data_IF_845045613803
#
_entry.id   IF_845045613803
#
_cell.length_a   1.000
_cell.length_b   1.000
_cell.length_c   1.000
_cell.angle_alpha   90.00
_cell.angle_beta   90.00
_cell.angle_gamma   90.00
#
_symmetry.space_group_name_H-M   'P 1'
#
loop_
_entity.id
_entity.type
_entity.pdbx_description
1 polymer ?
#
# COMPACT_ATOMS: atom_id res chain seq x y z
N UNK A 1 2.39 -12.62 24.48
CA UNK A 1 2.94 -11.78 23.75
C UNK A 1 4.02 -12.85 23.44
N UNK A 2 4.16 -12.89 21.78
CA UNK A 2 5.67 -13.84 21.89
C UNK A 2 6.87 -12.59 22.40
N UNK A 3 7.87 -13.14 22.39
CA UNK A 3 8.49 -12.59 23.76
C UNK A 3 9.63 -11.91 22.80
N UNK A 4 10.32 -12.24 21.16
CA UNK A 4 10.81 -11.34 20.58
C UNK A 4 9.84 -10.18 19.62
N UNK A 5 8.58 -10.32 19.50
CA UNK A 5 7.85 -9.24 19.66
C UNK A 5 7.58 -8.13 20.24
N UNK A 6 7.59 -8.41 21.64
CA UNK A 6 7.95 -7.38 22.95
C UNK A 6 8.81 -7.15 22.99
N UNK A 7 10.29 -6.98 22.35
CA UNK A 7 11.30 -6.45 22.49
C UNK A 7 11.24 -6.16 21.27
N UNK A 8 11.54 -5.88 19.95
CA UNK A 8 11.42 -5.44 18.77
C UNK A 8 10.23 -4.52 18.57
N UNK A 9 9.08 -3.66 19.36
CA UNK A 9 8.19 -3.14 19.34
C UNK A 9 8.35 -1.93 20.29
N UNK A 10 8.88 -0.96 19.18
CA UNK A 10 8.87 0.45 20.37
C UNK A 10 7.29 0.80 21.00
N UNK A 11 6.94 0.19 21.55
CA UNK A 11 5.55 0.54 21.94
C UNK A 11 4.67 -0.52 21.53
N UNK A 12 3.02 -0.55 21.82
CA UNK A 12 2.05 -1.72 22.38
C UNK A 12 1.77 -1.40 20.34
N UNK A 13 1.65 -3.15 19.94
CA UNK A 13 1.30 -3.07 18.93
C UNK A 13 -0.02 -2.60 18.53
N UNK A 14 -0.62 -1.55 18.23
CA UNK A 14 -2.55 -1.43 17.91
C UNK A 14 -2.21 -1.54 16.30
N UNK A 15 -3.75 -2.07 16.61
CA UNK A 15 -3.91 -1.45 14.74
C UNK A 15 -4.35 -0.46 14.30
N UNK A 16 -3.55 -0.30 13.01
CA UNK A 16 -3.40 1.09 12.17
C UNK A 16 -4.62 1.36 11.27
N UNK A 17 -5.69 1.50 11.85
CA UNK A 17 -7.37 0.97 10.92
C UNK A 17 -6.99 2.69 10.68
N UNK A 18 -7.32 3.33 11.53
CA UNK A 18 -7.56 4.59 11.24
C UNK A 18 -6.17 5.57 12.21
N UNK A 19 -5.26 6.50 11.23
CA UNK A 19 -4.42 6.95 11.73
C UNK A 19 -4.87 8.46 11.25
N UNK A 20 -5.12 9.28 12.14
CA UNK A 20 -5.39 10.32 11.73
C UNK A 20 -4.80 11.57 13.36
N UNK A 21 -4.42 12.73 12.46
CA UNK A 21 -3.27 13.78 13.31
C UNK A 21 -4.08 14.85 13.10
N UNK A 22 -4.75 15.53 14.07
CA UNK A 22 -5.35 17.16 13.49
C UNK A 22 -6.08 16.95 12.33
N UNK A 23 -6.95 15.78 12.10
CA UNK A 23 -7.98 15.62 11.10
C UNK A 23 -7.14 15.34 9.76
N UNK A 24 -6.00 15.38 9.68
CA UNK A 24 -4.94 14.97 8.63
C UNK A 24 -4.86 13.10 8.42
N UNK A 25 -5.27 12.56 7.17
CA UNK A 25 -5.55 11.26 7.17
C UNK A 25 -4.28 10.37 6.91
N UNK A 26 -3.66 9.30 7.26
CA UNK A 26 -2.49 8.60 6.86
C UNK A 26 -3.01 7.75 6.45
N UNK A 27 -2.10 7.02 5.46
CA UNK A 27 -2.95 5.27 4.96
C UNK A 27 -3.77 5.38 4.04
N UNK A 28 -4.12 6.61 3.31
CA UNK A 28 -4.83 6.73 2.12
C UNK A 28 -3.91 6.43 0.89
N UNK A 29 -4.49 5.36 0.11
CA UNK A 29 -3.85 5.37 -0.97
C UNK A 29 -4.84 5.63 -2.44
N UNK A 30 -3.73 6.64 -2.89
CA UNK A 30 -4.70 7.76 -4.05
C UNK A 30 -3.92 7.33 -5.54
N UNK A 31 -5.32 6.67 -6.44
CA UNK A 31 -4.31 6.65 -7.46
C UNK A 31 -5.30 7.15 -8.89
N UNK A 32 -3.98 7.00 -9.98
CA UNK A 32 -4.72 7.22 -11.23
C UNK A 32 -5.92 6.51 -11.44
N UNK A 33 -7.16 6.72 -11.62
CA UNK A 33 -8.21 5.38 -12.03
C UNK A 33 -8.26 5.27 -13.21
N UNK A 34 -8.98 6.46 -14.10
CA UNK A 34 -8.63 6.36 -15.37
C UNK A 34 -8.41 7.89 -16.09
N UNK A 35 -8.41 7.77 -17.31
CA UNK A 35 -7.59 9.26 -18.20
C UNK A 35 -6.36 8.80 -19.01
N UNK A 36 -6.06 7.55 -18.47
CA UNK A 36 -4.40 7.51 -19.38
C UNK A 36 -4.78 6.35 -20.56
N UNK A 37 -5.96 6.52 -21.05
CA UNK A 37 -6.03 5.91 -22.17
C UNK A 37 -5.42 6.36 -23.31
N UNK A 38 -4.53 5.30 -24.57
CA UNK A 38 -3.72 5.93 -25.50
C UNK A 38 -2.24 6.38 -24.95
N UNK A 39 -1.66 6.64 -23.50
CA UNK A 39 -0.33 6.74 -23.27
C UNK A 39 0.33 5.23 -22.80
N UNK A 40 1.15 5.41 -23.72
CA UNK A 40 2.44 3.85 -23.12
C UNK A 40 2.82 4.17 -21.72
N UNK A 41 2.48 3.66 -20.62
CA UNK A 41 3.10 3.81 -19.77
C UNK A 41 4.29 2.47 -19.31
N UNK A 42 5.40 2.85 -18.43
CA UNK A 42 6.45 1.64 -18.45
C UNK A 42 6.01 1.33 -17.05
N UNK A 43 5.93 -0.07 -17.17
CA UNK A 43 5.89 -0.65 -15.39
C UNK A 43 7.03 -0.41 -14.40
N UNK A 44 6.84 -0.22 -13.40
CA UNK A 44 8.07 -0.35 -12.52
C UNK A 44 8.99 -1.49 -12.33
N UNK A 45 10.57 -1.05 -12.67
CA UNK A 45 11.39 -2.50 -13.34
C UNK A 45 11.74 -2.62 -11.32
N UNK A 46 11.48 -1.14 -10.61
CA UNK A 46 12.08 -2.07 -9.44
C UNK A 46 10.90 -2.40 -8.42
N UNK A 47 11.54 -3.38 -7.24
CA UNK A 47 10.50 -4.17 -6.65
C UNK A 47 9.49 -3.34 -5.93
N UNK A 48 8.57 -3.35 -5.56
CA UNK A 48 7.77 -3.12 -4.59
C UNK A 48 8.48 -3.85 -2.94
N UNK A 49 8.76 -3.03 -1.99
CA UNK A 49 8.85 -3.76 -0.62
C UNK A 49 8.10 -3.87 0.46
N UNK A 50 7.67 -5.06 0.85
CA UNK A 50 7.40 -5.26 2.28
C UNK A 50 8.56 -5.95 3.35
N UNK A 51 8.34 -5.21 4.38
CA UNK A 51 9.00 -5.78 5.53
C UNK A 51 8.44 -6.00 6.70
N UNK A 52 8.39 -7.25 7.51
CA UNK A 52 8.39 -7.51 8.61
C UNK A 52 9.36 -7.23 9.35
N UNK A 53 8.51 -6.19 10.46
CA UNK A 53 9.62 -5.05 11.19
C UNK A 53 8.97 -4.35 12.77
N UNK A 54 9.65 -4.92 13.54
CA UNK A 54 8.91 -4.16 14.62
C UNK A 54 7.67 -4.94 14.82
N UNK A 55 7.63 -6.46 14.08
CA UNK A 55 6.41 -7.27 14.26
C UNK A 55 5.04 -6.44 13.69
N UNK A 56 5.35 -5.78 13.11
CA UNK A 56 4.28 -5.32 11.56
C UNK A 56 4.73 -5.35 10.65
N UNK A 57 3.95 -5.29 9.50
CA UNK A 57 4.32 -4.75 8.30
C UNK A 57 4.21 -3.72 7.98
N UNK A 58 5.46 -3.03 7.17
CA UNK A 58 5.84 -1.88 6.95
C UNK A 58 5.82 -1.90 5.20
N UNK A 59 5.10 -1.09 4.37
CA UNK A 59 4.42 -0.30 4.85
C UNK A 59 3.30 -0.56 5.41
N UNK A 60 2.14 -0.36 6.25
CA UNK A 60 0.65 -0.52 6.80
C UNK A 60 -0.06 -0.75 5.03
N UNK A 61 0.49 0.51 4.56
CA UNK A 61 -0.17 0.82 2.70
C UNK A 61 0.39 0.55 1.69
N UNK A 62 0.75 -0.49 0.86
CA UNK A 62 1.62 -0.76 -0.24
C UNK A 62 0.91 -0.65 -1.82
N UNK A 63 1.75 0.80 -2.30
CA UNK A 63 1.43 0.50 -3.61
C UNK A 63 1.96 -0.53 -4.68
N UNK A 64 1.58 -1.18 -5.78
CA UNK A 64 2.13 -1.48 -6.95
C UNK A 64 1.44 -2.17 -7.81
N UNK A 65 2.26 -1.88 -9.19
CA UNK A 65 1.65 -2.45 -10.54
C UNK A 65 1.15 -3.95 -11.23
N UNK A 66 0.40 -4.39 -11.25
CA UNK A 66 -0.20 -6.11 -11.53
C UNK A 66 1.34 -6.52 -12.34
N UNK A 67 1.95 -7.55 -11.79
CA UNK A 67 2.94 -7.97 -12.37
C UNK A 67 4.14 -7.27 -12.48
N UNK A 68 4.58 -6.15 -10.95
CA UNK A 68 5.76 -5.98 -10.50
C UNK A 68 5.82 -6.77 -9.76
N UNK A 69 7.40 -7.24 -9.10
CA UNK A 69 7.80 -7.73 -8.10
C UNK A 69 7.33 -7.53 -7.01
N UNK A 70 7.10 -8.34 -5.92
CA UNK A 70 6.59 -7.99 -4.24
C UNK A 70 7.94 -8.81 -3.26
N UNK A 71 9.09 -8.08 -3.06
CA UNK A 71 10.22 -8.19 -2.77
C UNK A 71 9.58 -8.28 -0.72
N UNK A 72 9.56 -9.28 -0.24
CA UNK A 72 9.45 -9.66 1.10
C UNK A 72 10.74 -9.82 2.03
N UNK A 73 10.63 -9.05 2.39
CA UNK A 73 11.89 -8.74 3.46
C UNK A 73 11.53 -9.64 5.47
N UNK A 74 12.09 -10.22 6.13
CA UNK A 74 11.69 -10.43 7.75
C UNK A 74 13.34 -9.65 8.42
N UNK A 75 13.08 -8.11 8.71
CA UNK A 75 14.08 -7.62 9.42
C UNK A 75 13.97 -8.14 11.09
N UNK A 76 12.66 -8.54 11.10
CA UNK A 76 12.44 -8.68 12.88
C UNK A 76 13.20 -10.00 13.27
N UNK A 77 13.80 -10.32 14.75
CA UNK A 77 14.39 -11.61 15.03
C UNK A 77 13.44 -12.30 15.41
N UNK A 78 11.97 -12.61 15.18
CA UNK A 78 10.83 -13.78 15.09
C UNK A 78 10.60 -14.31 13.90
N UNK A 79 9.88 -14.87 13.78
CA UNK A 79 9.48 -15.96 12.27
C UNK A 79 7.96 -15.22 12.20
N UNK A 80 7.92 -14.69 11.39
CA UNK A 80 6.49 -14.26 10.35
C UNK A 80 6.46 -15.30 8.98
N UNK A 81 4.95 -15.13 8.88
CA UNK A 81 4.24 -15.33 7.93
C UNK A 81 3.34 -14.41 6.76
N UNK A 82 3.63 -14.28 5.78
CA UNK A 82 3.18 -13.12 4.70
C UNK A 82 1.60 -13.93 4.28
N UNK A 83 0.51 -13.85 4.57
CA UNK A 83 -0.77 -14.53 4.15
C UNK A 83 -1.58 -13.57 3.47
N UNK A 84 -1.39 -13.19 1.90
CA UNK A 84 -2.37 -12.41 1.33
C UNK A 84 -3.61 -12.95 1.22
N UNK A 85 -5.36 -12.58 1.24
CA UNK A 85 -6.51 -13.12 1.16
C UNK A 85 -6.98 -12.38 0.10
N UNK A 86 -6.39 -12.45 -1.61
CA UNK A 86 -7.53 -11.73 -2.42
C UNK A 86 -8.39 -12.77 -2.88
N UNK A 87 -9.35 -11.63 -3.57
CA UNK A 87 -10.20 -11.60 -4.41
C UNK A 87 -10.09 -12.27 -5.86
N UNK A 88 -9.44 -11.60 -6.32
CA UNK A 88 -8.91 -11.40 -7.95
C UNK A 88 -7.64 -12.07 -8.18
N UNK A 89 -6.45 -12.41 -7.18
CA UNK A 89 -5.32 -13.41 -7.48
C UNK A 89 -4.81 -14.26 -6.75
N UNK A 90 -3.76 -15.01 -6.89
CA UNK A 90 -3.66 -16.15 -6.27
C UNK A 90 -3.29 -16.22 -4.84
N UNK A 91 -4.25 -16.82 -3.85
CA UNK A 91 -3.56 -16.72 -2.14
C UNK A 91 -2.70 -17.77 -2.21
N UNK A 92 -1.66 -17.32 -1.31
CA UNK A 92 -0.76 -18.24 -0.62
C UNK A 92 -0.43 -17.74 0.89
N UNK A 93 0.00 -18.77 1.74
CA UNK A 93 0.65 -18.89 2.65
C UNK A 93 1.86 -19.20 3.12
N UNK A 94 2.95 -18.21 3.66
CA UNK A 94 4.33 -18.85 3.54
C UNK A 94 5.13 -18.01 4.85
N UNK A 95 5.20 -18.99 5.70
CA UNK A 95 6.65 -18.45 6.58
C UNK A 95 7.83 -18.18 6.25
N UNK A 96 8.58 -17.05 7.12
CA UNK A 96 9.90 -16.42 6.58
C UNK A 96 10.59 -16.71 8.17
N UNK A 97 12.05 -17.04 7.99
CA UNK A 97 12.40 -17.14 9.11
C UNK A 97 13.05 -15.69 9.39
N UNK A 98 13.57 -15.29 10.85
CA UNK A 98 13.81 -13.91 11.22
C UNK A 98 15.16 -13.96 10.22
N UNK A 99 15.54 -12.68 9.59
CA UNK A 99 16.76 -11.92 8.60
C UNK A 99 16.82 -13.15 8.02
N UNK A 100 16.03 -14.67 7.06
CA UNK A 100 16.06 -15.04 6.41
C UNK A 100 16.05 -14.39 4.62
N UNK A 101 16.40 -15.15 3.69
CA UNK A 101 16.75 -14.48 2.39
C UNK A 101 15.47 -13.64 2.44
N UNK A 102 15.39 -13.06 0.95
CA UNK A 102 14.12 -11.87 0.97
C UNK A 102 13.44 -13.05 -0.24
N UNK A 103 12.05 -13.10 -0.03
CA UNK A 103 11.10 -13.35 -0.89
C UNK A 103 10.68 -13.16 -1.74
N UNK A 104 10.33 -13.61 -3.49
CA UNK A 104 9.60 -12.95 -4.30
C UNK A 104 8.41 -13.13 -4.42
N UNK A 105 7.67 -12.05 -4.83
CA UNK A 105 5.87 -12.62 -5.31
C UNK A 105 5.59 -11.64 -6.55
N UNK A 106 4.39 -11.98 -7.03
CA UNK A 106 3.76 -11.24 -8.16
C UNK A 106 2.19 -11.50 -7.70
N UNK A 107 1.75 -10.33 -7.65
CA UNK A 107 0.10 -10.28 -8.08
C UNK A 107 -0.03 -9.99 -9.73
N UNK A 108 -0.79 -10.57 -10.19
CA UNK A 108 -1.47 -10.27 -11.66
C UNK A 108 -2.27 -9.52 -12.25
N UNK A 109 -3.16 -9.30 -11.36
CA UNK A 109 -4.55 -8.68 -11.69
C UNK A 109 -4.68 -7.53 -10.76
N UNK A 110 -5.07 -6.61 -11.22
CA UNK A 110 -5.28 -5.26 -10.57
C UNK A 110 -6.31 -5.68 -9.27
N UNK A 111 -6.18 -5.10 -8.09
CA UNK A 111 -7.21 -5.29 -6.89
C UNK A 111 -7.10 -4.55 -5.79
N UNK A 112 -7.58 -3.70 -5.54
CA UNK A 112 -7.27 -3.10 -4.18
C UNK A 112 -7.93 -3.21 -2.51
N UNK A 113 -7.43 -2.79 -1.64
CA UNK A 113 -7.37 -2.96 -0.24
C UNK A 113 -7.00 -4.70 0.06
N UNK A 114 -6.25 -5.36 -0.72
CA UNK A 114 -5.48 -6.78 -0.95
C UNK A 114 -5.22 -6.69 0.65
N UNK A 115 -6.07 -7.58 1.30
CA UNK A 115 -5.39 -7.69 3.11
C UNK A 115 -3.82 -8.79 2.93
N UNK A 116 -3.23 -8.20 3.50
CA UNK A 116 -2.05 -9.34 3.59
C UNK A 116 -2.13 -9.28 5.34
N UNK A 117 -2.08 -10.75 6.53
CA UNK A 117 -2.20 -11.20 7.71
C UNK A 117 -1.19 -11.84 7.84
N UNK A 118 -0.49 -11.95 9.08
CA UNK A 118 0.13 -12.75 9.77
C UNK A 118 -0.68 -14.14 10.61
N UNK A 119 -0.50 -15.27 10.51
CA UNK A 119 -1.38 -16.18 11.08
C UNK A 119 -1.05 -16.11 12.63
N UNK A 120 0.26 -16.25 12.81
CA UNK A 120 1.01 -16.09 14.13
C UNK A 120 0.46 -14.83 14.80
N UNK A 121 0.54 -13.48 14.43
CA UNK A 121 0.40 -12.57 15.34
C UNK A 121 -0.61 -11.52 14.58
N UNK A 122 -1.81 -11.53 14.97
CA UNK A 122 -3.21 -11.53 14.79
C UNK A 122 -3.02 -9.90 13.87
N UNK A 123 -2.17 -8.80 15.17
CA UNK A 123 -2.15 -7.65 14.98
C UNK A 123 -1.27 -6.90 13.59
N UNK A 124 -0.70 -7.70 12.82
CA UNK A 124 -0.08 -7.70 11.65
C UNK A 124 -0.62 -7.96 10.58
N UNK A 125 -1.56 -6.49 10.06
CA UNK A 125 -2.27 -6.48 8.60
C UNK A 125 -2.06 -5.42 8.69
N UNK A 126 -1.86 -5.71 6.89
CA UNK A 126 -1.84 -4.72 5.72
C UNK A 126 -2.53 -4.79 4.22
N UNK A 127 -2.28 -3.81 3.67
CA UNK A 127 -3.08 -2.98 2.43
C UNK A 127 -2.17 -3.42 1.26
N UNK A 128 -1.97 -4.39 0.13
CA UNK A 128 -1.42 -4.01 -0.98
C UNK A 128 -2.88 -3.62 -1.70
N UNK A 129 -2.46 -2.37 -2.46
CA UNK A 129 -3.49 -2.18 -3.99
C UNK A 129 -2.49 -2.12 -5.10
N UNK A 130 -2.80 -3.36 -5.73
CA UNK A 130 -2.17 -3.95 -7.01
C UNK A 130 -3.23 -3.15 -8.52
N UNK A 131 -2.45 -2.04 -8.58
CA UNK A 131 -3.29 -0.94 -10.01
C UNK A 131 -2.45 -1.50 -11.16
N UNK A 132 -2.84 -0.95 -12.39
CA UNK A 132 -2.74 -1.42 -13.71
C UNK A 132 -1.75 -0.40 -14.07
N UNK A 133 -1.13 0.50 -13.63
CA UNK A 133 -0.88 2.36 -13.38
C UNK A 133 0.84 2.68 -12.26
N UNK A 134 1.49 3.10 -12.80
CA UNK A 134 2.38 3.33 -11.72
C UNK A 134 2.10 4.33 -11.13
N UNK A 135 0.76 5.96 -11.48
CA UNK A 135 0.58 6.64 -10.95
C UNK A 135 -0.02 6.40 -9.69
N UNK A 136 0.62 5.89 -8.71
CA UNK A 136 -0.08 6.51 -7.20
C UNK A 136 0.46 6.80 -5.83
N UNK A 137 0.04 7.50 -5.03
CA UNK A 137 0.85 7.43 -3.88
C UNK A 137 0.04 6.98 -2.45
N UNK A 138 1.02 7.20 -1.49
CA UNK A 138 -0.12 7.60 -0.18
C UNK A 138 0.11 8.06 0.56
N UNK A 139 -0.95 8.73 1.45
CA UNK A 139 -0.43 10.15 2.12
C UNK A 139 0.19 9.88 3.67
N UNK A 140 1.34 10.64 3.52
CA UNK A 140 1.95 11.08 4.82
C UNK A 140 1.09 10.73 5.92
N UNK A 141 2.12 11.18 7.04
CA UNK A 141 1.55 11.47 8.72
C UNK A 141 0.69 12.82 8.70
N UNK A 142 0.69 13.77 7.53
CA UNK A 142 0.15 15.08 7.54
C UNK A 142 -0.34 14.89 6.43
N UNK A 143 -1.29 13.70 5.95
CA UNK A 143 -2.10 13.80 4.82
C UNK A 143 -1.81 14.48 3.59
N UNK A 144 -0.85 14.61 3.64
CA UNK A 144 -0.12 14.90 1.84
C UNK A 144 0.01 13.64 0.95
N UNK A 145 0.23 13.99 -0.32
CA UNK A 145 0.55 12.95 -1.07
C UNK A 145 1.07 13.69 -2.57
N UNK A 146 1.79 12.90 -3.66
CA UNK A 146 2.26 13.61 -4.66
C UNK A 146 2.20 12.39 -5.77
N UNK A 147 1.42 12.69 -6.80
CA UNK A 147 1.06 11.84 -8.17
C UNK A 147 2.25 12.89 -9.11
N UNK A 148 3.62 12.28 -9.91
CA UNK A 148 4.37 12.69 -10.17
C UNK A 148 4.22 12.30 -11.87
N UNK A 149 4.65 13.25 -12.71
CA UNK A 149 4.63 12.85 -14.24
C UNK A 149 3.49 12.15 -14.80
N UNK A 150 2.53 12.94 -14.43
CA UNK A 150 1.34 12.45 -15.02
C UNK A 150 1.28 13.72 -16.59
N UNK A 151 0.97 13.02 -17.47
CA UNK A 151 0.97 14.17 -18.58
C UNK A 151 -0.09 15.50 -18.61
N UNK A 152 -0.19 16.30 -19.77
CA UNK A 152 -1.22 16.89 -19.33
C UNK A 152 -2.56 16.29 -20.35
N UNK A 153 -3.65 16.80 -19.28
CA UNK A 153 -4.85 15.67 -19.26
C UNK A 153 -5.91 15.61 -18.77
N UNK A 154 -6.96 15.33 -18.69
CA UNK A 154 -8.14 15.13 -17.18
C UNK A 154 -8.29 13.61 -17.01
N UNK A 155 -8.36 13.46 -15.90
CA UNK A 155 -7.84 12.28 -15.15
C UNK A 155 -9.29 11.97 -14.12
N UNK A 156 -9.45 10.42 -13.26
CA UNK A 156 -10.43 10.38 -12.51
C UNK A 156 -9.16 9.77 -11.42
N UNK A 157 -9.29 10.53 -10.39
CA UNK A 157 -8.10 10.72 -8.93
C UNK A 157 -9.26 10.25 -8.38
N UNK A 158 -8.26 8.70 -8.01
CA UNK A 158 -9.37 7.70 -6.93
C UNK A 158 -8.37 7.53 -5.25
N UNK A 159 -9.04 7.86 -4.61
CA UNK A 159 -8.58 7.86 -2.91
C UNK A 159 -9.81 7.02 -2.25
N UNK A 160 -8.77 5.83 -1.47
CA UNK A 160 -9.25 4.59 -0.68
C UNK A 160 -8.50 4.50 0.61
N UNK A 161 -9.34 4.21 1.45
CA UNK A 161 -9.08 3.94 2.35
C UNK A 161 -9.32 2.93 3.38
N UNK A 162 -8.64 1.69 3.94
CA UNK A 162 -9.51 0.98 4.22
C UNK A 162 -10.57 1.12 5.00
N UNK A 163 -11.26 1.80 6.18
CA UNK A 163 -12.11 1.91 6.61
C UNK A 163 -13.57 2.94 6.31
N UNK A 164 -12.93 3.89 5.75
CA UNK A 164 -13.40 4.94 4.92
C UNK A 164 -14.15 4.88 3.75
N UNK A 165 -13.24 3.97 2.84
CA UNK A 165 -14.16 3.44 1.56
C UNK A 165 -13.74 4.69 0.49
N UNK A 166 -13.69 4.81 -0.45
CA UNK A 166 -13.35 5.23 -1.59
C UNK A 166 -13.62 6.77 -1.82
N UNK A 167 -12.98 7.73 -2.16
CA UNK A 167 -13.76 8.76 -2.92
C UNK A 167 -12.59 9.12 -4.44
N UNK A 168 -13.94 9.82 -5.09
CA UNK A 168 -13.47 9.89 -6.49
C UNK A 168 -13.64 11.20 -7.53
N UNK A 169 -12.93 11.94 -7.64
CA UNK A 169 -12.73 13.32 -8.37
C UNK A 169 -12.01 13.65 -9.60
N UNK A 170 -12.68 14.43 -10.61
CA UNK A 170 -11.81 14.75 -11.97
C UNK A 170 -10.78 15.51 -11.57
N UNK A 171 -9.60 15.78 -12.18
CA UNK A 171 -8.17 16.55 -12.16
C UNK A 171 -7.85 16.78 -13.50
N UNK A 172 -7.73 17.49 -14.27
CA UNK A 172 -7.34 18.47 -15.34
C UNK A 172 -5.68 19.02 -14.79
N UNK A 173 -4.74 18.39 -15.21
CA UNK A 173 -3.47 18.83 -15.14
C UNK A 173 -3.33 19.56 -16.58
N UNK A 174 -2.40 20.93 -16.61
CA UNK A 174 -2.65 21.58 -17.84
C UNK A 174 -0.92 21.60 -18.36
N UNK A 175 -0.51 21.70 -19.24
CA UNK A 175 1.64 21.79 -19.23
C UNK A 175 2.17 21.98 -18.16
N UNK A 176 2.65 22.04 -17.89
CA UNK A 176 3.68 22.45 -17.26
C UNK A 176 3.33 22.51 -15.63
N UNK A 177 2.30 22.34 -15.09
CA UNK A 177 1.37 22.83 -14.07
C UNK A 177 1.55 22.07 -12.96
N UNK A 178 1.31 22.52 -11.87
CA UNK A 178 0.53 21.35 -10.70
C UNK A 178 -0.46 21.63 -10.28
N UNK A 179 -1.51 20.99 -10.12
CA UNK A 179 -3.00 20.59 -9.88
C UNK A 179 -3.18 20.22 -8.19
N UNK A 180 -3.62 20.62 -7.29
CA UNK A 180 -4.53 20.13 -6.06
C UNK A 180 -5.65 19.21 -6.21
N UNK A 181 -6.11 18.33 -4.76
CA UNK A 181 -6.78 17.46 -5.28
C UNK A 181 -6.62 17.21 -3.62
N UNK A 182 -7.98 17.31 -2.99
CA UNK A 182 -8.39 17.52 -1.67
C UNK A 182 -9.53 16.22 -1.66
N UNK A 183 -9.30 15.58 -0.70
CA UNK A 183 -10.38 14.75 -0.49
C UNK A 183 -10.54 14.60 0.99
N UNK A 184 -11.90 14.62 1.08
CA UNK A 184 -12.33 14.80 2.83
C UNK A 184 -13.22 13.33 2.70
N UNK A 185 -12.84 12.56 3.86
CA UNK A 185 -13.34 11.22 4.36
C UNK A 185 -13.78 11.70 5.73
N UNK A 186 -15.54 11.33 5.88
CA UNK A 186 -16.06 11.48 6.96
C UNK A 186 -16.24 9.90 7.58
N UNK A 187 -16.12 9.86 9.12
CA UNK A 187 -16.60 8.75 9.57
C UNK A 187 -17.69 8.22 9.73
#
# INVERSE_FOLDING_TARGET
MDMGCSLAAKGPNLAETVIANQGKLQNVFVYVKDGLEGYAIAKPSQPAVLDQVGCRYTPHVLGLVAGQTLRILNSDSTMHNVHPVPKNNQQWNESQMPKGEPKQRTFANPELLLPITCNQHPWMKMYVNVVSNPFFAVSDDKGNFTIQGLPPGTYTIAAVHEKLGTQEMKVTVEPKQNQSADFIFKP
#
